data_IF_518319884139
#
_entry.id   IF_518319884139
#
_cell.length_a   1.000
_cell.length_b   1.000
_cell.length_c   1.000
_cell.angle_alpha   90.00
_cell.angle_beta   90.00
_cell.angle_gamma   90.00
#
_symmetry.space_group_name_H-M   'P 1'
#
loop_
_entity.id
_entity.type
_entity.pdbx_description
1 polymer ?
#
# COMPACT_ATOMS: atom_id res chain seq x y z
N UNK A 1 -38.61 42.50 -17.84
CA UNK A 1 -37.64 41.58 -17.99
C UNK A 1 -37.34 41.42 -16.61
N UNK A 2 -37.65 40.49 -15.92
CA UNK A 2 -36.82 40.11 -14.58
C UNK A 2 -35.38 39.71 -14.66
N UNK A 3 -34.62 39.67 -13.54
CA UNK A 3 -33.29 39.61 -13.95
C UNK A 3 -32.84 38.15 -13.58
N UNK A 4 -31.92 37.56 -13.99
CA UNK A 4 -31.17 36.14 -13.74
C UNK A 4 -30.15 36.22 -12.85
N UNK A 5 -31.01 35.71 -11.41
CA UNK A 5 -30.33 35.60 -10.42
C UNK A 5 -29.63 34.08 -10.79
N UNK A 6 -27.96 35.01 -10.19
CA UNK A 6 -26.74 33.73 -10.64
C UNK A 6 -26.71 33.41 -9.44
N UNK A 7 -26.90 31.81 -9.00
CA UNK A 7 -26.25 31.19 -7.72
C UNK A 7 -24.97 31.56 -7.31
N UNK A 8 -24.76 31.88 -6.05
CA UNK A 8 -23.88 32.06 -5.15
C UNK A 8 -23.31 30.75 -5.70
N UNK A 9 -22.03 30.24 -6.18
CA UNK A 9 -21.27 29.27 -6.17
C UNK A 9 -20.81 29.70 -5.09
N UNK A 10 -21.15 29.03 -3.92
CA UNK A 10 -20.23 28.51 -2.27
C UNK A 10 -19.82 27.32 -2.20
N UNK A 11 -18.81 26.72 -3.01
CA UNK A 11 -18.25 25.77 -2.77
C UNK A 11 -17.53 25.90 -1.19
N UNK A 12 -18.39 25.84 0.23
CA UNK A 12 -17.68 25.35 1.07
C UNK A 12 -16.97 24.03 1.33
N UNK A 13 -15.54 24.07 0.52
CA UNK A 13 -15.05 23.17 1.04
C UNK A 13 -14.52 23.45 2.04
N UNK A 14 -15.03 23.08 3.48
CA UNK A 14 -14.60 22.61 4.79
C UNK A 14 -13.51 21.55 4.50
N UNK A 15 -12.54 22.36 5.10
CA UNK A 15 -11.02 21.27 5.11
C UNK A 15 -11.28 20.52 6.78
N UNK A 16 -12.25 19.22 6.54
CA UNK A 16 -12.29 18.35 7.61
C UNK A 16 -10.84 17.60 7.24
N UNK A 17 -10.17 18.72 8.92
CA UNK A 17 -9.18 17.74 9.10
C UNK A 17 -9.30 16.44 9.08
N UNK A 18 -8.76 15.48 8.52
CA UNK A 18 -8.25 14.32 9.04
C UNK A 18 -7.80 13.93 10.01
N UNK A 19 -8.45 13.98 10.48
CA UNK A 19 -7.81 13.85 12.49
C UNK A 19 -7.30 12.14 12.07
N UNK A 20 -6.15 11.85 11.91
CA UNK A 20 -5.88 10.64 11.91
C UNK A 20 -5.43 10.11 13.23
N UNK A 21 -7.05 9.39 13.54
CA UNK A 21 -7.26 8.29 14.94
C UNK A 21 -5.89 7.97 15.28
N UNK A 22 -4.82 8.44 16.05
CA UNK A 22 -3.53 7.99 16.34
C UNK A 22 -3.80 6.83 17.38
N UNK A 23 -4.13 5.59 16.80
CA UNK A 23 -4.29 4.20 17.80
C UNK A 23 -3.47 3.80 18.78
N UNK A 24 -3.66 4.18 19.79
CA UNK A 24 -3.05 4.44 21.06
C UNK A 24 -2.33 2.52 20.95
N UNK A 25 -0.84 2.97 21.19
CA UNK A 25 -0.30 1.60 21.33
C UNK A 25 -0.73 0.38 22.21
N UNK A 26 -1.87 -0.35 21.60
CA UNK A 26 -2.03 -1.94 22.44
C UNK A 26 -0.62 -2.39 22.63
N UNK A 27 -0.69 -2.79 24.00
CA UNK A 27 0.24 -3.30 24.51
C UNK A 27 1.04 -4.81 23.94
N UNK A 28 0.98 -5.08 22.27
CA UNK A 28 1.58 -5.61 21.62
C UNK A 28 2.56 -5.09 20.42
N UNK A 29 3.60 -4.18 21.03
CA UNK A 29 4.36 -3.51 20.29
C UNK A 29 5.05 -4.41 19.57
N UNK A 30 5.13 -5.09 18.32
CA UNK A 30 6.19 -5.42 17.75
C UNK A 30 7.38 -4.58 17.71
N UNK A 31 8.43 -5.09 18.11
CA UNK A 31 9.54 -4.29 18.01
C UNK A 31 10.44 -3.79 16.65
N UNK A 32 10.58 -2.30 16.44
CA UNK A 32 10.84 -1.95 15.43
C UNK A 32 11.88 -2.29 14.48
N UNK A 33 12.92 -3.24 14.79
CA UNK A 33 13.72 -3.77 13.93
C UNK A 33 12.93 -4.69 13.66
N UNK A 34 12.12 -5.52 14.65
CA UNK A 34 11.97 -6.70 13.98
C UNK A 34 10.60 -6.54 12.62
N UNK A 35 9.90 -5.27 12.84
CA UNK A 35 8.40 -4.47 11.77
C UNK A 35 10.16 -4.51 10.35
N UNK A 36 11.05 -4.28 10.56
CA UNK A 36 11.83 -3.58 9.58
C UNK A 36 12.27 -4.87 8.57
N UNK A 37 12.72 -5.84 10.16
CA UNK A 37 13.48 -7.37 9.41
C UNK A 37 11.86 -8.06 8.47
N UNK A 38 11.12 -7.87 8.75
CA UNK A 38 9.96 -8.39 8.29
C UNK A 38 9.15 -8.01 6.95
N UNK A 39 9.63 -7.08 7.16
CA UNK A 39 9.35 -5.88 5.83
C UNK A 39 10.58 -6.53 4.77
N UNK A 40 11.21 -6.48 5.33
CA UNK A 40 13.08 -6.66 4.12
C UNK A 40 12.57 -8.37 3.11
N UNK A 41 12.11 -8.89 4.33
CA UNK A 41 11.80 -10.60 4.15
C UNK A 41 10.68 -10.59 3.03
N UNK A 42 9.67 -9.48 3.28
CA UNK A 42 8.42 -9.54 2.52
C UNK A 42 9.19 -9.19 0.82
N UNK A 43 9.94 -7.71 0.99
CA UNK A 43 9.98 -7.53 -0.11
C UNK A 43 11.02 -8.38 -0.67
N UNK A 44 11.79 -8.95 -0.40
CA UNK A 44 12.75 -9.81 -0.90
C UNK A 44 11.85 -11.11 -1.30
N UNK A 45 11.33 -11.65 -0.85
CA UNK A 45 10.55 -13.18 -0.89
C UNK A 45 9.41 -12.63 -2.43
N UNK A 46 9.39 -10.87 -2.95
CA UNK A 46 8.50 -10.22 -3.64
C UNK A 46 9.09 -10.67 -4.74
N UNK A 47 10.47 -9.98 -4.60
CA UNK A 47 11.59 -9.51 -6.04
C UNK A 47 12.25 -10.75 -6.53
N UNK A 48 12.41 -11.79 -5.26
CA UNK A 48 12.95 -13.31 -5.85
C UNK A 48 11.67 -13.98 -7.04
N UNK A 49 10.43 -13.72 -6.36
CA UNK A 49 9.43 -14.62 -7.18
C UNK A 49 9.55 -13.67 -8.65
N UNK A 50 9.38 -12.35 -8.88
CA UNK A 50 9.51 -11.78 -9.87
C UNK A 50 10.61 -11.99 -10.79
N UNK A 51 12.08 -12.34 -10.45
CA UNK A 51 13.18 -13.12 -11.25
C UNK A 51 13.15 -14.40 -11.47
N UNK A 52 12.41 -15.10 -10.58
CA UNK A 52 12.24 -16.79 -10.89
C UNK A 52 11.66 -16.62 -12.63
N UNK A 53 10.27 -16.02 -12.12
CA UNK A 53 9.09 -15.73 -13.57
C UNK A 53 10.44 -15.43 -14.73
N UNK A 54 10.56 -14.26 -14.90
CA UNK A 54 11.68 -13.66 -15.96
C UNK A 54 12.60 -14.63 -16.20
N UNK A 55 13.01 -15.43 -15.66
CA UNK A 55 13.88 -16.79 -15.58
C UNK A 55 13.53 -17.77 -16.42
N UNK A 56 12.38 -18.23 -16.08
CA UNK A 56 11.24 -18.98 -16.69
C UNK A 56 11.21 -18.55 -18.30
N UNK A 57 10.64 -17.44 -18.15
CA UNK A 57 10.43 -16.74 -19.49
C UNK A 57 11.75 -16.88 -20.36
N UNK A 58 12.69 -16.78 -19.54
CA UNK A 58 14.22 -16.95 -20.56
C UNK A 58 14.75 -18.42 -21.00
N UNK A 59 13.53 -19.90 -20.48
CA UNK A 59 14.48 -20.64 -20.07
C UNK A 59 15.14 -21.21 -19.67
N UNK A 60 15.90 -20.54 -18.38
CA UNK A 60 16.64 -20.47 -17.45
C UNK A 60 16.31 -21.14 -16.33
N UNK A 61 15.05 -21.29 -16.04
CA UNK A 61 14.69 -22.17 -14.77
C UNK A 61 13.52 -23.14 -15.54
N UNK A 62 12.99 -24.29 -14.88
CA UNK A 62 12.93 -24.80 -14.93
C UNK A 62 10.72 -25.14 -14.96
N UNK A 63 11.01 -24.60 -13.59
CA UNK A 63 8.92 -24.25 -13.48
C UNK A 63 9.03 -23.35 -12.52
N UNK A 64 8.37 -22.62 -12.13
CA UNK A 64 8.32 -21.44 -11.32
C UNK A 64 6.93 -22.01 -10.26
N UNK A 65 6.40 -21.23 -9.11
CA UNK A 65 5.44 -21.70 -8.08
C UNK A 65 5.27 -20.11 -7.64
N UNK A 66 4.43 -19.54 -7.96
CA UNK A 66 4.14 -18.08 -7.69
C UNK A 66 3.55 -17.73 -6.18
N UNK A 67 4.24 -16.84 -5.16
CA UNK A 67 4.06 -16.73 -4.27
C UNK A 67 3.22 -15.48 -4.09
N UNK A 68 3.01 -14.43 -4.99
CA UNK A 68 2.42 -13.24 -4.75
C UNK A 68 1.05 -12.85 -3.73
N UNK A 69 1.11 -11.85 -2.77
CA UNK A 69 0.38 -12.33 -1.76
C UNK A 69 0.63 -12.93 -0.74
N UNK A 70 1.42 -14.01 -0.37
CA UNK A 70 1.76 -14.91 0.57
C UNK A 70 3.00 -14.48 1.09
N UNK A 71 3.25 -13.07 1.17
CA UNK A 71 5.19 -12.91 1.83
C UNK A 71 5.05 -12.63 3.12
N UNK A 72 3.70 -12.41 3.57
CA UNK A 72 3.44 -11.92 5.18
C UNK A 72 2.77 -12.94 6.07
#
# INVERSE_FOLDING_TARGET
MPPIKKDPKKSDAGSEKRQLDVLEPTDKSIPADVLVKAYRLMLLSRRLDEKELILLKQGKAFFHIGGSGHEA
#
